data_IF_002395353334
#
_entry.id   IF_002395353334
#
_cell.length_a   1.000
_cell.length_b   1.000
_cell.length_c   1.000
_cell.angle_alpha   90.00
_cell.angle_beta   90.00
_cell.angle_gamma   90.00
#
_symmetry.space_group_name_H-M   'P 1'
#
loop_
_entity.id
_entity.type
_entity.pdbx_description
1 polymer ?
#
# COMPACT_ATOMS: atom_id res chain seq x y z
N UNK A 1 19.29 -10.47 5.22
CA UNK A 1 18.39 -9.87 6.05
C UNK A 1 18.55 -8.89 6.14
N UNK A 2 19.25 -8.00 6.71
CA UNK A 2 20.01 -6.23 6.27
C UNK A 2 19.86 -5.83 5.13
N UNK A 3 20.73 -6.17 4.28
CA UNK A 3 20.84 -6.22 2.64
C UNK A 3 19.75 -6.50 2.28
N UNK A 4 18.72 -6.87 2.65
CA UNK A 4 17.41 -6.88 1.80
C UNK A 4 16.37 -6.33 2.18
N UNK A 5 16.99 -5.21 3.16
CA UNK A 5 16.26 -3.57 3.18
C UNK A 5 16.74 -2.58 2.41
N UNK A 6 18.22 -2.92 2.03
CA UNK A 6 18.54 -1.95 0.94
C UNK A 6 17.48 -1.83 -0.79
N UNK A 7 16.66 -2.79 -0.94
CA UNK A 7 16.11 -3.04 -2.26
C UNK A 7 15.08 -2.26 -1.93
N UNK A 8 14.32 -2.62 -0.83
CA UNK A 8 12.77 -2.34 0.10
C UNK A 8 13.01 -0.94 0.32
N UNK A 9 14.02 -0.45 1.24
CA UNK A 9 14.20 1.28 1.47
C UNK A 9 15.70 2.05 0.92
N UNK A 10 15.70 2.85 0.53
CA UNK A 10 16.57 4.42 0.02
C UNK A 10 17.91 3.86 1.07
N UNK A 11 19.16 3.23 0.84
CA UNK A 11 20.42 4.16 1.43
C UNK A 11 20.72 5.32 1.73
N UNK A 12 20.64 5.58 2.72
CA UNK A 12 20.88 6.99 2.96
C UNK A 12 22.73 7.26 2.67
N UNK A 13 23.09 8.17 2.09
CA UNK A 13 24.26 8.98 1.77
C UNK A 13 24.60 9.61 3.02
N UNK A 14 26.14 10.20 3.21
CA UNK A 14 26.31 10.62 4.54
C UNK A 14 25.76 12.21 3.98
N UNK A 15 25.41 12.70 3.19
CA UNK A 15 24.84 13.76 3.44
C UNK A 15 23.38 14.05 3.91
N UNK A 16 22.54 12.85 3.85
CA UNK A 16 21.29 12.52 4.28
C UNK A 16 21.47 12.41 5.82
N UNK A 17 22.57 11.86 6.28
CA UNK A 17 22.61 11.49 7.93
C UNK A 17 23.34 12.39 9.07
N UNK A 18 24.51 12.93 8.33
CA UNK A 18 25.25 13.97 9.00
C UNK A 18 24.58 15.06 9.76
N UNK A 19 24.63 15.23 11.49
CA UNK A 19 23.84 16.22 12.08
C UNK A 19 22.21 16.14 11.87
N UNK A 20 21.71 15.24 11.64
CA UNK A 20 20.32 14.79 11.91
C UNK A 20 20.04 13.48 12.72
N UNK A 21 18.86 13.19 13.61
CA UNK A 21 18.61 12.65 14.51
C UNK A 21 17.30 11.64 13.94
N UNK A 22 17.99 10.11 14.26
CA UNK A 22 17.09 9.31 13.68
C UNK A 22 15.39 9.31 13.87
N UNK A 23 14.67 9.37 13.53
CA UNK A 23 13.28 9.21 13.94
C UNK A 23 12.69 7.90 14.32
N UNK A 24 13.66 6.95 13.92
CA UNK A 24 13.41 5.55 14.38
C UNK A 24 14.64 4.38 14.45
N UNK A 25 14.71 3.95 15.47
CA UNK A 25 15.63 2.81 15.98
C UNK A 25 14.90 1.28 15.81
N UNK A 26 15.42 0.55 15.02
CA UNK A 26 15.16 -0.82 15.06
C UNK A 26 16.06 -1.89 15.70
N UNK A 27 16.06 -2.46 16.25
CA UNK A 27 16.95 -3.59 17.31
C UNK A 27 16.00 -4.88 17.03
N UNK A 28 16.46 -5.56 16.12
CA UNK A 28 16.97 -6.83 15.40
C UNK A 28 17.84 -7.69 15.96
N UNK A 29 16.68 -9.03 16.09
CA UNK A 29 17.94 -10.44 16.60
C UNK A 29 18.54 -10.51 17.66
N UNK A 30 17.45 -9.45 18.80
CA UNK A 30 18.25 -9.28 20.59
C UNK A 30 18.18 -10.80 20.63
N UNK A 31 18.61 -11.23 22.06
CA UNK A 31 18.79 -12.07 22.95
C UNK A 31 17.94 -11.85 24.13
N UNK A 32 17.72 -10.57 24.47
CA UNK A 32 16.59 -9.80 25.46
C UNK A 32 15.46 -10.47 25.63
N UNK A 33 15.25 -11.11 27.00
CA UNK A 33 14.00 -11.39 27.50
C UNK A 33 12.99 -9.97 27.52
N UNK A 34 12.06 -10.34 26.81
CA UNK A 34 10.78 -9.48 26.50
C UNK A 34 9.41 -9.97 26.35
N UNK A 35 8.60 -9.29 27.35
CA UNK A 35 7.24 -9.70 27.43
C UNK A 35 6.87 -10.12 26.12
N UNK A 36 6.95 -9.82 24.90
CA UNK A 36 6.35 -9.94 23.75
C UNK A 36 7.66 -10.82 22.35
N UNK A 37 7.91 -11.01 21.61
CA UNK A 37 8.76 -11.01 20.54
C UNK A 37 8.94 -10.11 19.73
N UNK A 38 7.97 -9.52 19.48
CA UNK A 38 7.84 -8.27 19.36
C UNK A 38 7.81 -6.70 20.07
N UNK A 39 8.31 -5.63 19.98
CA UNK A 39 7.78 -4.68 21.13
C UNK A 39 8.55 -3.19 20.66
N UNK A 40 7.31 -2.32 20.84
CA UNK A 40 8.15 -0.85 20.31
C UNK A 40 7.99 0.28 21.36
N UNK A 41 8.44 1.12 21.56
CA UNK A 41 8.90 2.12 22.88
C UNK A 41 8.95 3.56 21.82
N UNK A 42 8.00 4.77 22.67
CA UNK A 42 8.25 5.78 22.29
C UNK A 42 8.46 6.63 23.30
N UNK A 43 10.02 7.02 22.84
CA UNK A 43 10.68 7.70 23.71
C UNK A 43 10.54 9.49 23.49
N UNK A 44 9.81 9.85 24.06
CA UNK A 44 9.31 11.24 23.77
C UNK A 44 9.50 12.37 24.02
N UNK A 45 10.86 12.52 24.84
CA UNK A 45 12.13 13.26 25.72
C UNK A 45 12.65 13.64 23.90
N UNK A 46 12.92 12.47 23.27
CA UNK A 46 14.12 12.44 22.31
C UNK A 46 13.15 12.85 20.91
N UNK A 47 11.88 11.97 20.87
CA UNK A 47 10.87 12.39 19.58
C UNK A 47 11.29 10.89 18.83
N UNK A 48 11.79 9.83 19.49
CA UNK A 48 12.23 8.83 19.08
C UNK A 48 11.59 7.32 19.21
N UNK A 49 11.32 6.94 17.97
CA UNK A 49 10.59 5.46 18.09
C UNK A 49 11.71 4.57 18.31
N UNK A 50 11.45 3.49 18.73
CA UNK A 50 12.46 2.54 18.93
C UNK A 50 11.38 0.71 19.14
N UNK A 51 12.01 0.04 18.27
CA UNK A 51 11.48 -1.17 17.58
C UNK A 51 12.51 -2.85 18.32
N UNK A 52 12.43 -2.74 18.97
CA UNK A 52 12.42 -4.30 19.33
C UNK A 52 11.99 -5.54 18.69
N UNK A 53 12.88 -6.56 18.05
CA UNK A 53 12.61 -7.67 17.37
C UNK A 53 13.32 -8.93 18.00
N UNK A 54 13.02 -9.74 19.33
CA UNK A 54 14.03 -10.34 19.58
C UNK A 54 14.28 -12.17 18.35
N UNK A 55 15.30 -12.43 18.96
CA UNK A 55 16.16 -13.79 18.54
C UNK A 55 14.61 -14.63 18.58
N UNK A 56 13.77 -15.58 17.91
CA UNK A 56 13.10 -16.79 17.83
C UNK A 56 13.19 -16.89 16.67
N UNK A 57 13.20 -18.41 16.22
CA UNK A 57 12.71 -19.23 15.23
C UNK A 57 11.00 -18.82 14.38
N UNK A 58 10.28 -18.32 15.37
CA UNK A 58 9.01 -18.15 14.60
C UNK A 58 9.23 -16.60 14.44
N UNK A 59 10.07 -15.43 14.76
CA UNK A 59 10.03 -13.94 14.02
C UNK A 59 11.34 -13.82 13.45
N UNK A 60 11.92 -14.91 13.17
CA UNK A 60 13.51 -14.85 12.82
C UNK A 60 13.43 -15.19 10.96
N UNK A 61 12.43 -14.10 10.66
CA UNK A 61 12.09 -13.90 9.27
C UNK A 61 12.03 -12.64 8.46
N UNK A 62 12.35 -12.04 7.48
CA UNK A 62 12.60 -10.73 6.86
C UNK A 62 10.93 -10.19 6.92
N UNK A 63 10.05 -11.11 7.08
CA UNK A 63 8.44 -10.57 7.07
C UNK A 63 8.40 -9.61 8.89
N UNK A 64 9.24 -10.02 9.60
CA UNK A 64 9.50 -9.50 10.62
C UNK A 64 9.61 -8.19 10.84
N UNK A 65 10.95 -8.17 10.20
CA UNK A 65 11.64 -6.87 10.06
C UNK A 65 10.89 -5.72 8.93
N UNK A 66 10.22 -5.84 8.26
CA UNK A 66 9.34 -5.40 7.28
C UNK A 66 8.68 -4.82 8.30
N UNK A 67 7.70 -5.67 8.62
CA UNK A 67 6.62 -5.70 9.47
C UNK A 67 6.39 -4.17 10.39
N UNK A 68 7.47 -4.40 11.32
CA UNK A 68 7.78 -3.50 12.53
C UNK A 68 8.09 -2.21 12.26
N UNK A 69 9.32 -2.31 10.88
CA UNK A 69 9.76 -0.69 10.20
C UNK A 69 8.62 -0.46 9.58
N UNK A 70 7.80 -0.65 8.99
CA UNK A 70 6.17 -0.06 8.52
C UNK A 70 5.64 0.16 10.12
N UNK A 71 5.50 -0.82 10.47
CA UNK A 71 4.37 -0.30 11.71
C UNK A 71 5.32 1.50 12.58
N UNK A 72 6.46 1.18 12.60
CA UNK A 72 7.05 2.34 13.38
C UNK A 72 6.94 3.65 12.45
N UNK A 73 7.17 3.47 11.15
CA UNK A 73 6.88 4.31 10.44
C UNK A 73 5.52 5.06 10.17
N UNK A 74 4.47 3.97 10.42
CA UNK A 74 3.12 4.98 10.34
C UNK A 74 2.39 5.18 11.56
N UNK A 75 3.66 5.14 12.53
CA UNK A 75 3.01 5.65 14.27
C UNK A 75 3.51 7.05 14.09
N UNK A 76 5.10 7.22 13.27
CA UNK A 76 5.84 8.67 13.33
C UNK A 76 4.44 9.37 12.47
N UNK A 77 4.22 8.38 10.78
CA UNK A 77 3.57 9.71 10.08
C UNK A 77 2.08 10.00 10.37
N UNK A 78 1.53 9.23 11.58
CA UNK A 78 0.42 9.76 12.37
C UNK A 78 0.54 10.62 13.23
N UNK A 79 1.49 10.60 13.73
CA UNK A 79 2.07 11.72 14.53
C UNK A 79 2.74 13.18 14.23
N UNK A 80 2.70 12.73 12.76
CA UNK A 80 3.03 14.34 11.88
C UNK A 80 1.82 14.59 11.01
N UNK A 81 0.91 13.34 12.07
CA UNK A 81 -1.01 14.22 10.81
C UNK A 81 -0.69 14.12 8.86
N UNK A 82 0.24 12.82 8.67
CA UNK A 82 -0.33 11.78 7.91
C UNK A 82 -1.00 10.71 8.06
N UNK A 83 -2.10 10.47 7.01
CA UNK A 83 -2.85 9.15 6.97
C UNK A 83 -1.69 7.96 6.42
N UNK A 84 -1.51 6.90 7.24
CA UNK A 84 -0.98 5.93 6.85
C UNK A 84 -1.81 5.08 5.80
N UNK A 85 -1.78 4.30 4.85
CA UNK A 85 -2.16 3.36 3.83
C UNK A 85 -1.51 2.39 3.74
N UNK A 86 -2.11 1.00 3.63
CA UNK A 86 -1.81 0.15 2.74
C UNK A 86 -2.49 -0.01 1.68
N UNK A 87 -1.67 -0.25 0.72
CA UNK A 87 -2.85 0.02 -1.07
C UNK A 87 -1.34 -0.09 -1.57
N UNK A 88 -1.74 0.47 -3.08
CA UNK A 88 -1.05 1.13 -4.05
C UNK A 88 -1.22 2.44 -4.89
N UNK A 89 -0.24 3.00 -5.69
CA UNK A 89 -0.57 4.51 -6.09
C UNK A 89 -0.06 4.09 -7.32
N UNK A 90 -0.85 4.04 -8.05
CA UNK A 90 -0.36 4.70 -9.85
C UNK A 90 -0.73 6.18 -10.63
N UNK A 91 0.01 6.64 -11.07
CA UNK A 91 -0.06 7.73 -11.52
C UNK A 91 0.09 7.35 -13.14
N UNK A 92 -0.75 7.50 -13.89
CA UNK A 92 -1.42 7.34 -15.61
C UNK A 92 -0.90 9.04 -16.29
N UNK A 93 -0.52 8.59 -17.25
CA UNK A 93 -1.04 9.40 -18.33
C UNK A 93 -1.15 8.71 -19.92
N UNK A 94 -1.97 9.07 -19.88
CA UNK A 94 -2.91 9.25 -21.39
C UNK A 94 -2.34 9.60 -22.51
N UNK A 95 -2.22 8.81 -24.18
CA UNK A 95 -1.67 9.89 -24.97
C UNK A 95 -2.26 10.84 -25.36
N UNK A 96 -3.63 11.39 -24.91
CA UNK A 96 -4.01 12.52 -25.43
C UNK A 96 -3.40 13.99 -24.12
N UNK A 97 -2.85 13.45 -23.17
CA UNK A 97 -1.78 14.26 -22.64
C UNK A 97 -2.74 14.79 -21.18
N UNK A 98 -3.36 13.79 -20.78
CA UNK A 98 -4.19 13.80 -19.53
C UNK A 98 -4.18 12.98 -18.48
N UNK A 99 -4.40 13.26 -17.40
CA UNK A 99 -3.07 12.90 -15.94
C UNK A 99 -4.48 12.18 -14.90
N UNK A 100 -3.97 10.71 -14.72
CA UNK A 100 -5.10 10.10 -13.60
C UNK A 100 -4.29 9.71 -12.58
N UNK A 101 -3.93 9.99 -11.24
CA UNK A 101 -3.37 9.42 -9.86
C UNK A 101 -4.82 8.65 -9.19
N UNK A 102 -4.20 7.14 -9.16
CA UNK A 102 -5.16 6.48 -8.66
C UNK A 102 -4.65 5.36 -7.46
N UNK A 103 -5.70 5.64 -6.12
CA UNK A 103 -5.15 5.16 -4.73
C UNK A 103 -5.90 4.23 -4.78
N UNK A 104 -5.45 2.40 -4.63
CA UNK A 104 -6.10 1.46 -4.06
C UNK A 104 -5.71 1.17 -3.13
N UNK A 105 -6.40 1.35 -1.62
CA UNK A 105 -6.30 0.81 -0.29
C UNK A 105 -6.95 -0.76 -0.17
N UNK A 106 -6.38 -1.42 0.00
CA UNK A 106 -6.62 -2.89 0.48
C UNK A 106 -5.82 -4.23 1.11
N UNK A 107 -6.04 -4.94 1.89
CA UNK A 107 -5.18 -6.08 2.26
C UNK A 107 -4.79 -6.80 1.16
N UNK A 108 -3.57 -7.11 1.21
CA UNK A 108 -2.65 -8.91 0.27
C UNK A 108 -3.88 -9.23 -0.23
N UNK A 109 -3.73 -9.40 -1.13
CA UNK A 109 -4.98 -10.58 -2.15
C UNK A 109 -6.38 -9.92 -2.22
N UNK A 110 -6.51 -8.31 -1.98
CA UNK A 110 -7.50 -7.85 -2.24
C UNK A 110 -7.67 -7.28 -3.75
N UNK A 111 -6.57 -7.95 -4.37
CA UNK A 111 -6.75 -7.59 -6.17
C UNK A 111 -6.29 -6.25 -6.53
N UNK A 112 -5.60 -5.61 -5.84
CA UNK A 112 -4.81 -4.40 -6.34
C UNK A 112 -3.79 -3.93 -7.64
N UNK A 113 -2.96 -5.34 -7.29
CA UNK A 113 -1.97 -5.29 -8.38
C UNK A 113 -2.09 -5.83 -9.54
N UNK A 114 -3.11 -7.15 -9.20
CA UNK A 114 -4.01 -7.62 -10.50
C UNK A 114 -4.41 -6.52 -10.97
N UNK A 115 -5.71 -6.20 -10.59
CA UNK A 115 -6.04 -4.96 -11.88
C UNK A 115 -5.24 -3.57 -11.93
N UNK A 116 -3.86 -3.25 -10.93
CA UNK A 116 -3.46 -2.24 -11.78
C UNK A 116 -2.77 -2.83 -12.92
N UNK A 117 -1.81 -4.05 -13.27
CA UNK A 117 -1.67 -4.89 -14.05
C UNK A 117 -2.50 -4.97 -15.30
N UNK A 118 -3.86 -5.49 -15.25
CA UNK A 118 -4.71 -5.63 -15.87
C UNK A 118 -4.87 -3.99 -16.73
N UNK A 119 -5.12 -3.39 -15.83
CA UNK A 119 -5.31 -1.80 -16.65
C UNK A 119 -4.07 -1.47 -17.42
N UNK A 120 -2.97 -1.93 -17.06
CA UNK A 120 -1.58 -1.91 -17.89
C UNK A 120 -2.21 -2.25 -19.57
N UNK A 121 -2.39 -3.49 -19.78
CA UNK A 121 -2.79 -4.43 -20.90
C UNK A 121 -3.67 -3.61 -21.31
N UNK A 122 -4.78 -3.72 -20.74
CA UNK A 122 -6.19 -2.84 -21.22
C UNK A 122 -5.80 -1.35 -22.44
N UNK A 123 -5.03 -1.12 -21.48
CA UNK A 123 -4.84 0.42 -22.03
C UNK A 123 -3.55 0.89 -22.31
N UNK A 124 -2.38 -0.04 -23.19
CA UNK A 124 -1.55 -0.12 -24.08
C UNK A 124 -1.55 0.72 -24.34
N UNK A 125 -2.75 0.59 -25.71
CA UNK A 125 -2.72 1.84 -26.61
C UNK A 125 -3.03 2.81 -26.41
N UNK A 126 -3.06 2.91 -24.90
CA UNK A 126 -3.75 5.04 -24.45
C UNK A 126 -3.24 5.32 -23.57
N UNK A 127 -2.41 4.61 -22.85
CA UNK A 127 -1.43 4.99 -21.75
C UNK A 127 0.14 5.38 -22.34
N UNK A 128 0.21 6.10 -22.24
CA UNK A 128 1.90 6.70 -22.82
C UNK A 128 2.61 6.20 -21.42
N UNK A 129 2.15 6.83 -20.04
CA UNK A 129 3.37 6.98 -19.07
C UNK A 129 2.13 6.17 -17.83
N UNK A 130 3.46 5.40 -16.74
CA UNK A 130 2.55 4.21 -16.42
C UNK A 130 3.92 4.53 -14.92
N UNK A 131 3.36 5.14 -13.86
CA UNK A 131 4.67 5.58 -12.52
C UNK A 131 3.96 4.69 -11.28
N UNK A 132 4.73 3.84 -10.63
CA UNK A 132 4.07 3.35 -9.37
C UNK A 132 5.07 3.81 -8.77
N UNK A 133 3.99 4.76 -7.32
CA UNK A 133 4.47 5.40 -6.58
C UNK A 133 4.85 4.51 -5.15
N UNK A 134 3.80 3.75 -4.79
CA UNK A 134 4.03 2.54 -4.02
C UNK A 134 2.80 1.37 -4.57
N UNK A 135 3.09 0.15 -3.97
CA UNK A 135 2.86 -0.97 -4.26
C UNK A 135 1.97 -1.62 -3.10
N UNK A 136 2.64 -1.29 -2.04
CA UNK A 136 2.16 -1.91 -0.80
C UNK A 136 1.89 -0.75 0.46
N UNK A 137 3.28 0.15 1.03
CA UNK A 137 2.86 1.16 1.76
C UNK A 137 3.03 2.31 0.93
N UNK A 138 1.80 3.30 1.68
CA UNK A 138 1.98 4.87 1.62
C UNK A 138 1.38 5.49 2.45
N UNK A 139 1.50 6.94 2.65
CA UNK A 139 0.91 8.04 3.40
C UNK A 139 -0.18 8.65 2.64
N UNK A 140 -0.96 9.74 3.02
CA UNK A 140 -1.57 10.67 2.68
C UNK A 140 -1.25 11.66 3.62
N UNK A 141 -0.53 13.16 2.74
CA UNK A 141 0.07 13.68 3.20
C UNK A 141 -1.06 15.36 2.95
N UNK A 142 -0.21 16.55 2.97
CA UNK A 142 -0.77 18.13 2.65
C UNK A 142 0.26 18.51 1.64
N UNK A 143 -0.05 19.28 0.33
CA UNK A 143 1.04 19.74 -0.39
C UNK A 143 1.00 20.92 -0.17
N UNK A 144 2.02 22.51 -0.56
CA UNK A 144 2.07 23.48 0.07
C UNK A 144 0.98 24.68 -0.07
N UNK A 145 -0.18 23.84 -0.95
CA UNK A 145 -1.46 24.10 -1.27
C UNK A 145 -2.63 23.57 -0.79
N UNK A 146 -2.19 22.87 0.02
CA UNK A 146 -3.34 21.96 1.19
C UNK A 146 -4.03 21.23 0.43
N UNK A 147 -3.64 20.73 -1.09
CA UNK A 147 -4.41 19.86 -1.71
C UNK A 147 -3.75 18.21 -1.13
N UNK A 148 -4.53 17.60 -1.08
CA UNK A 148 -4.30 15.64 -0.73
C UNK A 148 -3.51 15.21 -1.83
N UNK A 149 -2.20 14.90 -1.43
CA UNK A 149 -1.34 14.29 -1.99
C UNK A 149 -0.85 13.13 -1.38
N UNK A 150 -0.62 12.23 -2.02
CA UNK A 150 0.48 10.81 -1.68
C UNK A 150 1.63 10.60 -1.83
N UNK A 151 2.44 10.01 -0.89
CA UNK A 151 3.76 9.74 -0.83
C UNK A 151 3.77 7.85 -0.85
N UNK A 152 4.97 7.73 -1.29
CA UNK A 152 5.61 6.54 -0.78
C UNK A 152 6.35 5.97 0.08
N UNK A 153 6.51 4.81 0.73
CA UNK A 153 7.28 4.30 1.89
C UNK A 153 8.21 3.61 1.62
N UNK A 154 7.95 2.95 0.56
CA UNK A 154 9.08 1.81 0.37
C UNK A 154 9.53 2.28 -1.58
N UNK A 155 10.91 1.75 -1.68
CA UNK A 155 11.56 1.89 -2.93
C UNK A 155 11.62 0.86 -3.92
N UNK A 156 11.61 -0.43 -3.28
CA UNK A 156 11.25 -1.51 -3.61
C UNK A 156 9.87 -2.43 -3.47
N UNK A 157 9.36 -3.86 -3.77
CA UNK A 157 8.03 -4.74 -3.89
C UNK A 157 9.07 -5.51 -3.32
N UNK A 158 8.04 -6.14 -2.00
CA UNK A 158 8.30 -7.56 -1.47
C UNK A 158 7.00 -8.94 -2.16
N UNK A 159 7.28 -9.01 -3.28
CA UNK A 159 6.76 -9.98 -4.09
C UNK A 159 7.05 -11.35 -3.77
N UNK A 160 5.54 -12.16 -4.45
CA UNK A 160 5.53 -13.81 -4.68
C UNK A 160 6.30 -14.26 -5.72
N UNK A 161 7.59 -15.29 -5.99
CA UNK A 161 7.91 -15.66 -7.58
C UNK A 161 6.92 -15.78 -8.51
N UNK A 162 5.99 -16.69 -8.04
CA UNK A 162 4.67 -16.95 -8.43
C UNK A 162 3.79 -15.86 -9.38
N UNK A 163 3.91 -14.52 -8.87
CA UNK A 163 2.77 -13.55 -9.22
C UNK A 163 3.47 -12.77 -10.49
N UNK A 164 5.09 -13.16 -10.44
CA UNK A 164 5.86 -12.11 -11.33
C UNK A 164 5.68 -13.04 -12.85
N UNK A 165 5.55 -12.11 -14.34
CA UNK A 165 6.02 -12.44 -14.97
C UNK A 165 7.04 -12.68 -15.58
N UNK A 166 7.44 -14.08 -16.42
CA UNK A 166 8.26 -14.75 -16.66
C UNK A 166 9.71 -13.86 -16.81
N UNK A 167 9.50 -12.74 -17.65
CA UNK A 167 10.44 -11.98 -17.99
C UNK A 167 11.19 -10.59 -16.92
N UNK A 168 9.90 -10.09 -16.06
CA UNK A 168 10.00 -9.12 -15.53
C UNK A 168 11.10 -9.42 -14.17
N UNK A 169 11.18 -10.52 -13.33
CA UNK A 169 12.08 -11.01 -12.72
C UNK A 169 13.68 -10.70 -13.09
N UNK A 170 13.47 -11.32 -14.66
CA UNK A 170 15.06 -11.23 -15.35
C UNK A 170 15.55 -10.21 -15.97
N UNK A 171 14.85 -9.04 -16.21
CA UNK A 171 15.18 -7.75 -16.62
C UNK A 171 16.10 -6.90 -15.27
N UNK A 172 15.41 -7.25 -13.83
CA UNK A 172 16.03 -6.91 -12.93
C UNK A 172 16.64 -7.62 -11.96
N UNK A 173 17.65 -8.68 -12.57
CA UNK A 173 17.73 -9.83 -11.52
C UNK A 173 19.33 -9.38 -11.05
N UNK A 174 20.18 -8.78 -11.83
CA UNK A 174 21.37 -8.03 -11.50
C UNK A 174 20.77 -7.41 -9.73
N UNK A 175 19.76 -6.52 -9.35
CA UNK A 175 19.74 -6.06 -8.66
C UNK A 175 18.51 -6.97 -7.57
N UNK A 176 18.05 -8.19 -7.69
CA UNK A 176 17.01 -8.79 -7.42
C UNK A 176 17.42 -9.83 -6.01
N UNK A 177 17.12 -9.72 -5.08
CA UNK A 177 16.56 -10.61 -3.87
C UNK A 177 15.96 -11.65 -3.85
N UNK A 178 16.27 -12.98 -4.04
CA UNK A 178 15.78 -14.33 -4.14
C UNK A 178 15.82 -14.68 -2.66
N UNK A 179 14.62 -15.11 -1.96
CA UNK A 179 14.42 -15.60 -0.59
C UNK A 179 13.34 -16.62 -0.62
N UNK A 180 14.47 -18.04 -0.09
CA UNK A 180 13.49 -19.30 -0.15
C UNK A 180 13.37 -19.73 -1.51
N UNK A 181 14.05 -19.73 -2.07
CA UNK A 181 13.71 -20.18 -3.63
C UNK A 181 12.98 -21.37 -4.09
N UNK A 182 13.86 -22.23 -3.31
CA UNK A 182 13.56 -23.81 -3.13
C UNK A 182 11.92 -24.34 -2.19
N UNK A 183 11.67 -22.85 -1.06
CA UNK A 183 10.08 -23.11 -1.18
C UNK A 183 9.32 -23.00 -2.00
N UNK A 184 7.78 -23.42 -1.24
CA UNK A 184 6.35 -22.84 -2.19
C UNK A 184 6.09 -21.30 -1.45
N UNK A 185 6.69 -20.53 -1.12
CA UNK A 185 6.73 -19.62 -0.51
C UNK A 185 7.72 -18.81 -0.59
N UNK A 186 8.15 -18.95 -2.19
CA UNK A 186 9.68 -18.42 -2.74
C UNK A 186 9.52 -16.75 -3.17
N UNK A 187 10.20 -15.85 -2.27
CA UNK A 187 9.89 -14.49 -1.79
C UNK A 187 11.40 -13.86 -3.22
N UNK A 188 10.51 -12.25 -4.04
CA UNK A 188 11.62 -11.74 -4.34
C UNK A 188 11.67 -10.13 -3.62
N UNK A 189 12.26 -9.75 -3.63
CA UNK A 189 12.85 -8.16 -2.96
C UNK A 189 13.36 -7.45 -4.43
N UNK A 190 12.87 -6.63 -4.94
CA UNK A 190 12.88 -5.78 -6.13
C UNK A 190 12.85 -4.20 -6.01
N UNK A 191 13.70 -3.23 -6.46
CA UNK A 191 13.39 -1.99 -6.51
C UNK A 191 11.92 -1.95 -7.67
N UNK A 192 11.38 -1.08 -7.45
CA UNK A 192 9.97 -0.69 -8.26
C UNK A 192 10.29 0.92 -8.53
N UNK A 193 10.61 1.64 -7.62
CA UNK A 193 10.35 3.22 -7.72
C UNK A 193 11.91 3.90 -7.09
N UNK A 194 11.94 4.79 -7.73
CA UNK A 194 13.01 5.84 -6.88
C UNK A 194 12.71 6.58 -5.71
N UNK A 195 13.97 6.97 -4.95
CA UNK A 195 13.45 7.97 -3.34
C UNK A 195 12.87 9.01 -3.94
N UNK A 196 12.99 9.58 -4.63
CA UNK A 196 12.48 11.48 -5.65
C UNK A 196 11.20 10.78 -5.50
N UNK A 197 11.00 9.75 -6.31
CA UNK A 197 9.45 9.67 -6.30
C UNK A 197 8.57 9.76 -5.41
N UNK A 198 8.98 8.73 -4.49
CA UNK A 198 8.14 8.51 -3.46
C UNK A 198 7.89 9.21 -2.26
N UNK A 199 9.13 10.47 -2.17
CA UNK A 199 9.20 11.21 -1.33
C UNK A 199 8.27 12.88 -1.90
N UNK A 200 8.22 12.92 -3.28
CA UNK A 200 7.53 14.03 -3.88
C UNK A 200 6.30 14.74 -3.31
N UNK A 201 5.50 13.66 -3.57
CA UNK A 201 3.98 13.58 -3.13
C UNK A 201 3.51 14.17 -4.57
N UNK A 202 2.16 13.37 -4.57
CA UNK A 202 1.35 13.36 -6.11
C UNK A 202 0.45 13.51 -5.71
N UNK A 203 -0.62 14.47 -6.39
CA UNK A 203 -2.25 14.66 -6.00
C UNK A 203 -3.11 13.53 -6.23
N UNK A 204 -3.91 12.82 -5.09
CA UNK A 204 -5.08 12.45 -5.19
C UNK A 204 -5.96 12.42 -6.21
N UNK A 205 -6.37 11.93 -7.17
CA UNK A 205 -7.43 12.25 -7.87
C UNK A 205 -8.71 11.10 -7.86
N UNK A 206 -8.38 9.96 -7.35
CA UNK A 206 -9.30 8.42 -7.39
C UNK A 206 -8.66 8.02 -5.94
N UNK A 207 -9.80 8.06 -5.22
CA UNK A 207 -9.32 6.93 -3.66
C UNK A 207 -10.32 5.75 -3.74
N UNK A 208 -9.80 4.94 -3.73
CA UNK A 208 -10.67 3.68 -3.86
C UNK A 208 -10.31 2.10 -2.82
N UNK A 209 -11.59 1.96 -2.16
CA UNK A 209 -11.05 0.87 -1.69
C UNK A 209 -11.55 -0.63 -2.74
N UNK A 210 -10.43 -1.46 -2.40
CA UNK A 210 -10.40 -2.99 -3.28
C UNK A 210 -11.32 -3.99 -2.50
N UNK A 211 -12.61 -3.90 -3.14
CA UNK A 211 -13.23 -5.17 -2.62
C UNK A 211 -13.25 -6.42 -2.78
N UNK A 212 -12.85 -7.38 -2.63
CA UNK A 212 -12.47 -8.88 -3.51
C UNK A 212 -13.62 -9.98 -3.25
N UNK A 213 -15.17 -9.61 -2.61
CA UNK A 213 -16.12 -10.32 -2.03
C UNK A 213 -17.11 -10.33 -2.35
N UNK A 214 -17.71 -8.67 -3.12
CA UNK A 214 -18.77 -8.67 -3.47
C UNK A 214 -19.18 -9.14 -4.58
N UNK A 215 -20.36 -9.33 -5.41
CA UNK A 215 -20.77 -9.61 -6.96
C UNK A 215 -20.98 -8.57 -7.43
N UNK A 216 -20.73 -8.21 -8.76
CA UNK A 216 -21.00 -7.16 -9.66
C UNK A 216 -22.80 -7.76 -10.10
N UNK A 217 -23.54 -6.77 -10.21
CA UNK A 217 -25.02 -6.88 -10.50
C UNK A 217 -25.69 -5.39 -10.44
N UNK A 218 -26.83 -4.94 -11.05
CA UNK A 218 -27.34 -3.75 -11.02
C UNK A 218 -27.21 -3.01 -9.94
N UNK A 219 -27.07 -3.45 -8.71
CA UNK A 219 -27.01 -2.58 -7.56
C UNK A 219 -25.75 -2.67 -7.14
N UNK A 220 -25.18 -3.35 -7.61
CA UNK A 220 -23.37 -3.02 -7.34
C UNK A 220 -22.56 -3.20 -8.16
N UNK A 221 -22.32 -1.69 -8.97
CA UNK A 221 -21.29 -1.59 -9.80
C UNK A 221 -20.00 -2.36 -9.81
N UNK A 222 -19.08 -2.37 -10.92
CA UNK A 222 -17.81 -2.86 -10.26
C UNK A 222 -16.94 -1.41 -9.68
N UNK A 223 -17.39 -0.07 -10.38
CA UNK A 223 -16.71 0.67 -9.23
C UNK A 223 -18.12 1.75 -9.18
N UNK A 224 -17.87 1.83 -7.69
CA UNK A 224 -18.93 2.66 -6.76
C UNK A 224 -18.22 4.33 -5.55
N UNK A 225 -18.77 5.20 -6.57
CA UNK A 225 -18.56 6.30 -5.76
C UNK A 225 -19.56 6.98 -4.33
N UNK A 226 -18.60 7.18 -3.86
CA UNK A 226 -19.68 7.75 -2.65
C UNK A 226 -19.70 9.09 -2.34
N UNK A 227 -21.11 9.64 -1.83
CA UNK A 227 -21.45 10.83 -1.92
C UNK A 227 -21.39 11.26 -0.28
N UNK A 228 -21.19 10.42 0.18
CA UNK A 228 -21.27 10.42 2.13
C UNK A 228 -20.41 9.70 2.76
N UNK A 229 -19.56 10.49 3.12
CA UNK A 229 -18.44 10.85 3.91
C UNK A 229 -18.79 9.50 5.34
N UNK A 230 -19.68 9.44 5.83
CA UNK A 230 -19.72 7.78 7.20
C UNK A 230 -19.53 6.45 6.43
N UNK A 231 -20.26 7.01 5.06
CA UNK A 231 -20.32 5.31 4.59
C UNK A 231 -19.23 5.25 3.92
N UNK A 232 -18.31 5.91 3.29
CA UNK A 232 -16.81 5.77 3.17
C UNK A 232 -16.05 5.23 3.74
N UNK A 233 -15.96 6.54 4.93
CA UNK A 233 -15.18 5.61 5.92
C UNK A 233 -16.05 4.93 7.03
N UNK A 234 -16.89 4.08 6.91
CA UNK A 234 -17.34 2.84 7.21
C UNK A 234 -16.44 1.69 6.74
N UNK A 235 -16.73 1.62 5.29
CA UNK A 235 -15.95 0.89 4.33
C UNK A 235 -14.79 0.27 4.43
N UNK A 236 -13.66 1.67 4.50
CA UNK A 236 -12.38 1.59 4.70
C UNK A 236 -12.29 1.20 6.48
N UNK A 237 -13.09 1.70 6.74
CA UNK A 237 -12.47 1.02 8.24
C UNK A 237 -12.83 -0.23 8.47
N UNK A 238 -14.29 -1.10 8.17
CA UNK A 238 -14.61 -2.06 8.38
C UNK A 238 -13.27 -2.85 7.72
N UNK A 239 -12.37 -2.25 6.87
CA UNK A 239 -11.40 -3.13 5.92
C UNK A 239 -11.78 -4.41 5.68
N UNK A 240 -12.67 -4.94 5.14
CA UNK A 240 -13.08 -6.40 4.92
C UNK A 240 -12.68 -7.00 3.70
N UNK A 241 -12.18 -8.21 3.55
CA UNK A 241 -11.96 -8.76 2.39
C UNK A 241 -12.16 -10.42 2.85
N UNK A 242 -12.38 -11.03 1.43
CA UNK A 242 -12.46 -12.29 1.32
C UNK A 242 -10.80 -12.95 1.37
N UNK A 243 -10.94 -13.87 2.27
CA UNK A 243 -9.02 -14.77 2.33
C UNK A 243 -9.37 -15.85 1.70
N UNK A 244 -8.64 -15.65 0.73
CA UNK A 244 -8.45 -17.12 -0.44
C UNK A 244 -7.95 -18.24 0.39
N UNK A 245 -7.28 -18.59 1.67
CA UNK A 245 -6.15 -19.21 2.57
C UNK A 245 -4.79 -19.69 1.68
N UNK A 246 -3.95 -18.48 2.07
CA UNK A 246 -2.80 -18.63 1.85
C UNK A 246 -1.88 -18.34 3.42
N UNK A 247 -3.20 -18.24 4.40
CA UNK A 247 -2.66 -18.26 5.90
C UNK A 247 -3.63 -19.07 6.25
N UNK A 248 -3.74 -18.98 7.87
CA UNK A 248 -4.80 -19.70 8.68
C UNK A 248 -6.31 -19.10 8.61
N UNK A 249 -6.39 -18.06 7.79
CA UNK A 249 -7.40 -17.08 7.72
C UNK A 249 -8.06 -18.00 6.46
N UNK A 250 -9.70 -18.37 6.50
CA UNK A 250 -10.67 -18.71 5.58
C UNK A 250 -11.83 -17.69 5.96
N UNK A 251 -12.56 -17.39 4.41
CA UNK A 251 -13.74 -16.57 4.86
C UNK A 251 -13.51 -14.94 4.90
N UNK A 252 -14.64 -14.27 5.03
CA UNK A 252 -14.61 -12.82 4.86
C UNK A 252 -13.80 -12.33 6.29
N UNK A 253 -12.65 -11.20 6.58
CA UNK A 253 -11.40 -11.27 7.40
C UNK A 253 -11.77 -9.72 7.69
N UNK A 254 -11.73 -9.03 8.76
CA UNK A 254 -11.84 -7.65 8.58
C UNK A 254 -10.24 -7.35 9.70
N UNK A 255 -9.70 -6.47 8.60
CA UNK A 255 -8.24 -5.91 9.35
C UNK A 255 -8.54 -4.26 8.85
N UNK A 256 -8.31 -3.30 10.41
CA UNK A 256 -9.07 -2.53 10.51
C UNK A 256 -8.26 -1.32 9.10
N UNK A 257 -9.02 -0.70 8.70
CA UNK A 257 -8.48 0.07 7.43
C UNK A 257 -7.43 -0.24 6.25
N UNK A 258 -7.68 -2.01 6.23
CA UNK A 258 -7.19 -3.07 5.66
C UNK A 258 -5.42 -2.52 6.06
N UNK A 259 -5.15 -2.02 7.15
CA UNK A 259 -3.82 -1.54 7.39
C UNK A 259 -3.23 -2.16 8.89
N UNK A 260 -2.56 -3.12 8.66
CA UNK A 260 -2.86 -4.03 10.24
C UNK A 260 -0.96 -3.49 10.57
N UNK A 261 -0.49 -1.99 10.16
CA UNK A 261 0.80 -1.43 10.49
C UNK A 261 0.25 -0.22 10.90
N UNK A 262 0.49 0.37 12.30
CA UNK A 262 0.45 1.51 13.41
C UNK A 262 -1.16 1.45 13.28
N UNK A 263 -1.72 1.57 12.16
CA UNK A 263 -3.04 2.05 12.75
C UNK A 263 -3.86 1.63 13.96
N UNK A 264 -3.79 -0.07 14.04
CA UNK A 264 -4.67 -0.63 15.05
C UNK A 264 -3.83 -0.41 16.46
N UNK A 265 -2.42 0.45 16.09
CA UNK A 265 -2.09 0.31 17.78
C UNK A 265 -1.84 1.77 18.10
N UNK A 266 -2.64 2.70 16.99
CA UNK A 266 -2.65 4.46 17.64
C UNK A 266 -4.27 4.77 16.73
N UNK A 267 -5.12 3.81 16.94
CA UNK A 267 -6.45 3.76 16.47
C UNK A 267 -7.20 5.11 17.04
N UNK A 268 -7.72 5.55 18.25
CA UNK A 268 -7.83 6.91 18.08
C UNK A 268 -7.50 7.88 17.26
N UNK A 269 -6.05 8.30 17.37
CA UNK A 269 -4.89 9.08 16.34
C UNK A 269 -5.75 8.84 15.15
N UNK A 270 -5.62 8.15 14.57
CA UNK A 270 -5.73 6.82 13.51
C UNK A 270 -7.36 7.74 12.85
N UNK A 271 -8.30 7.00 13.32
CA UNK A 271 -9.77 7.87 12.95
C UNK A 271 -9.59 9.19 12.53
N UNK A 272 -9.56 10.05 13.98
CA UNK A 272 -9.29 11.56 13.76
C UNK A 272 -8.88 12.03 11.97
N UNK A 273 -7.16 11.81 12.30
CA UNK A 273 -6.53 11.84 10.93
C UNK A 273 -7.66 11.14 9.41
N UNK A 274 -7.77 10.18 9.60
CA UNK A 274 -8.48 9.94 8.61
C UNK A 274 -10.27 10.67 8.75
N UNK A 275 -10.56 10.93 8.99
CA UNK A 275 -11.89 11.56 9.30
C UNK A 275 -11.43 13.00 8.12
N UNK A 276 -10.11 13.46 9.38
CA UNK A 276 -9.94 15.07 8.22
C UNK A 276 -9.58 14.83 6.75
N UNK A 277 -8.82 13.90 6.62
CA UNK A 277 -8.66 13.34 5.37
C UNK A 277 -9.45 13.09 4.33
N UNK A 278 -10.64 12.52 4.95
CA UNK A 278 -11.75 11.99 3.91
C UNK A 278 -12.71 13.45 3.51
N UNK A 279 -12.58 14.08 4.84
CA UNK A 279 -13.64 15.66 4.27
C UNK A 279 -13.02 16.20 3.47
N UNK A 280 -11.13 15.98 3.75
CA UNK A 280 -10.71 16.98 2.42
C UNK A 280 -10.99 16.40 1.06
N UNK A 281 -10.75 15.34 0.99
CA UNK A 281 -10.91 14.52 -0.27
C UNK A 281 -12.02 14.83 -1.08
N UNK A 282 -13.11 14.85 -0.05
CA UNK A 282 -14.50 15.29 -0.16
C UNK A 282 -14.71 16.69 -1.18
N UNK A 283 -14.30 17.91 -0.17
CA UNK A 283 -14.22 19.33 -0.79
C UNK A 283 -13.20 19.78 -1.87
N UNK A 284 -12.48 18.28 -2.06
CA UNK A 284 -11.71 19.10 -3.46
C UNK A 284 -12.03 18.05 -4.42
N UNK A 285 -12.89 17.41 -4.09
CA UNK A 285 -13.85 16.66 -5.74
C UNK A 285 -12.76 15.47 -6.19
N UNK A 286 -12.25 14.70 -5.07
CA UNK A 286 -11.39 13.37 -5.13
C UNK A 286 -12.58 12.39 -4.99
N UNK A 287 -12.60 11.64 -6.22
CA UNK A 287 -13.70 10.89 -6.13
C UNK A 287 -13.21 9.50 -5.16
N UNK A 288 -14.16 9.42 -4.12
CA UNK A 288 -13.66 8.34 -2.97
C UNK A 288 -15.11 7.24 -3.29
N UNK A 289 -14.28 6.01 -3.23
CA UNK A 289 -15.23 5.07 -3.38
C UNK A 289 -14.87 3.46 -3.19
N UNK A 290 -15.30 2.28 -4.08
CA UNK A 290 -14.84 1.28 -4.22
C UNK A 290 -14.68 0.53 -5.39
N UNK A 291 -13.57 -0.50 -5.45
CA UNK A 291 -13.57 -1.21 -6.94
C UNK A 291 -13.67 -3.01 -6.45
N UNK A 292 -14.88 -3.15 -6.95
CA UNK A 292 -14.68 -4.58 -7.20
C UNK A 292 -13.86 -5.70 -7.81
N UNK A 293 -13.16 -5.82 -7.29
CA UNK A 293 -11.89 -6.91 -7.39
C UNK A 293 -12.39 -7.89 -7.89
N UNK A 294 -13.39 -8.59 -6.90
CA UNK A 294 -14.23 -9.90 -7.10
C UNK A 294 -13.40 -11.04 -6.86
N UNK A 295 -11.82 -10.76 -6.59
CA UNK A 295 -10.61 -11.65 -6.41
C UNK A 295 -10.97 -12.66 -5.28
N UNK A 296 -11.43 -12.42 -4.61
CA UNK A 296 -12.02 -13.47 -2.93
C UNK A 296 -12.68 -14.61 -3.72
N UNK A 297 -13.81 -13.97 -4.85
CA UNK A 297 -14.89 -15.18 -5.52
C UNK A 297 -14.58 -16.18 -6.76
N UNK A 298 -14.86 -17.59 -6.34
CA UNK A 298 -14.41 -18.85 -6.93
C UNK A 298 -14.65 -18.41 -8.58
N UNK A 299 -13.32 -18.43 -9.37
CA UNK A 299 -13.91 -17.86 -10.92
C UNK A 299 -13.75 -16.71 -11.22
N UNK A 300 -13.33 -15.50 -10.74
CA UNK A 300 -13.40 -14.39 -10.68
C UNK A 300 -11.71 -14.32 -10.70
N UNK A 301 -10.98 -15.14 -10.16
CA UNK A 301 -9.70 -14.67 -9.92
C UNK A 301 -8.88 -14.50 -10.91
N UNK A 302 -9.50 -13.83 -12.33
CA UNK A 302 -8.23 -13.66 -13.58
C UNK A 302 -9.42 -12.42 -13.97
N UNK A 303 -11.09 -13.28 -14.04
CA UNK A 303 -12.19 -12.14 -14.56
C UNK A 303 -12.14 -10.77 -14.02
N UNK A 304 -12.42 -11.23 -12.54
CA UNK A 304 -13.02 -9.97 -12.04
C UNK A 304 -11.62 -8.77 -11.83
N UNK A 305 -10.28 -8.89 -11.65
CA UNK A 305 -9.69 -7.89 -11.70
C UNK A 305 -9.10 -7.14 -13.34
N UNK A 306 -9.70 -8.27 -13.98
CA UNK A 306 -10.01 -7.72 -15.47
C UNK A 306 -11.11 -6.57 -15.86
N UNK A 307 -12.30 -6.90 -15.45
CA UNK A 307 -13.72 -6.16 -15.50
C UNK A 307 -13.11 -4.94 -14.63
N UNK A 308 -12.58 -5.12 -13.19
CA UNK A 308 -12.33 -3.81 -12.50
C UNK A 308 -11.87 -2.87 -13.41
N UNK A 309 -10.81 -2.90 -14.30
CA UNK A 309 -9.75 -2.73 -14.66
C UNK A 309 -10.36 -2.03 -15.62
N UNK A 310 -11.22 -2.62 -16.34
CA UNK A 310 -12.00 -1.80 -17.71
C UNK A 310 -13.08 -0.68 -17.16
N UNK A 311 -13.83 -1.23 -15.87
CA UNK A 311 -14.73 -0.11 -15.41
C UNK A 311 -13.35 1.08 -14.60
N UNK A 312 -12.52 0.64 -13.97
CA UNK A 312 -11.67 2.08 -13.60
C UNK A 312 -11.37 2.87 -15.08
N UNK A 313 -10.65 2.40 -15.76
CA UNK A 313 -10.12 2.85 -17.38
C UNK A 313 -11.63 3.96 -17.59
N UNK A 314 -12.32 3.01 -17.41
CA UNK A 314 -13.85 4.19 -18.37
C UNK A 314 -14.29 5.30 -17.28
N UNK A 315 -14.00 5.06 -15.97
CA UNK A 315 -13.93 6.26 -15.22
C UNK A 315 -12.79 7.52 -15.22
N UNK A 316 -11.65 6.80 -15.47
CA UNK A 316 -10.25 7.84 -15.80
C UNK A 316 -11.00 8.46 -17.25
N UNK A 317 -11.24 7.59 -18.42
CA UNK A 317 -11.54 8.65 -19.71
C UNK A 317 -12.70 9.32 -19.63
N UNK A 318 -13.70 9.27 -18.57
CA UNK A 318 -15.00 9.88 -18.84
C UNK A 318 -14.77 11.18 -17.51
N UNK A 319 -14.00 11.54 -16.84
CA UNK A 319 -13.38 12.26 -16.17
C UNK A 319 -12.48 13.47 -17.22
N UNK A 320 -11.71 12.98 -17.83
CA UNK A 320 -10.90 13.71 -18.80
C UNK A 320 -11.59 14.42 -19.71
N UNK A 321 -12.86 14.33 -20.00
CA UNK A 321 -13.85 14.79 -21.25
C UNK A 321 -14.24 16.02 -20.56
N UNK A 322 -14.75 16.13 -19.14
CA UNK A 322 -15.13 17.01 -18.68
C UNK A 322 -13.76 17.96 -18.48
#
# INVERSE_FOLDING_TARGET
>A
MGLSLSNLFEIAEASDIVGKRPDLILIFGTKAELPEPTVFYEDEENSLMVGVVVHSPEVDYFGYFKKMTLTLHNIVMLKRGRLPLHGAMVCLKLKGGERANVVLVGDSGAGKSETLEALRVLARDEICEKRIIFDDMGSLGRDSSGRVVAYGTEIGAFVRLDDLEPGYAYEEIDRSIFMNPDKTNARLVIPITRYHHIVKGYPVDIFLYANNYEQVDEEHPPVEFYDDLDRAMDVFRSGARLAKGTTDEKGLVHTYFANPFGAPQRRQLHEEIARQYFQEMFSQGVLVGQLRTRLGIEGYEQKGPLEAAKALFEVIRTRMVQ
#
